data_IF_558036539020
#
_entry.id   IF_558036539020
#
_cell.length_a   1.000
_cell.length_b   1.000
_cell.length_c   1.000
_cell.angle_alpha   90.00
_cell.angle_beta   90.00
_cell.angle_gamma   90.00
#
_symmetry.space_group_name_H-M   'P 1'
#
loop_
_entity.id
_entity.type
_entity.pdbx_description
1 polymer ?
#
# COMPACT_ATOMS: atom_id res chain seq x y z
N UNK A 1 38.25 24.44 34.41
CA UNK A 1 38.95 22.80 33.06
C UNK A 1 37.85 22.55 32.86
N UNK A 2 37.95 22.90 31.26
CA UNK A 2 36.94 22.84 30.17
C UNK A 2 37.17 21.24 30.06
N UNK A 3 36.43 20.68 29.31
CA UNK A 3 36.21 19.87 28.47
C UNK A 3 35.71 20.23 27.02
N UNK A 4 36.34 19.49 26.18
CA UNK A 4 35.10 19.34 25.00
C UNK A 4 36.09 18.47 23.91
N UNK A 5 35.57 17.91 22.90
CA UNK A 5 35.47 16.30 22.53
C UNK A 5 36.36 16.24 21.34
N UNK A 6 36.62 14.82 20.51
CA UNK A 6 35.99 14.64 18.61
C UNK A 6 36.65 13.06 18.76
N UNK A 7 35.62 12.61 17.96
CA UNK A 7 35.93 12.06 16.69
C UNK A 7 36.64 11.03 16.09
N UNK A 8 36.46 9.49 15.76
CA UNK A 8 36.48 8.62 15.36
C UNK A 8 36.45 8.80 13.81
N UNK A 9 37.63 8.95 13.04
CA UNK A 9 37.11 9.04 11.72
C UNK A 9 38.10 7.72 11.60
N UNK A 10 37.53 6.96 10.70
CA UNK A 10 37.88 5.88 9.49
C UNK A 10 38.82 6.86 8.49
N UNK A 11 40.17 5.86 8.85
CA UNK A 11 40.88 5.50 7.91
C UNK A 11 41.96 4.19 7.38
N UNK A 12 41.88 4.12 5.99
CA UNK A 12 41.74 2.94 5.35
C UNK A 12 43.23 2.14 5.75
N UNK A 13 43.34 1.02 5.83
CA UNK A 13 44.92 0.00 5.73
C UNK A 13 44.91 0.00 3.90
N UNK A 14 46.22 0.26 3.58
CA UNK A 14 46.73 -0.07 2.41
C UNK A 14 46.39 -1.35 1.39
N UNK A 15 45.90 -0.76 0.33
CA UNK A 15 45.76 -2.20 -0.43
C UNK A 15 47.26 -2.80 -0.65
N UNK A 16 48.14 -3.81 -0.28
CA UNK A 16 49.32 -4.30 -1.06
C UNK A 16 48.42 -5.24 -2.57
N UNK A 17 48.82 -5.32 -3.49
CA UNK A 17 47.86 -6.70 -4.44
C UNK A 17 49.11 -7.89 -4.38
N UNK A 18 48.61 -8.77 -4.26
CA UNK A 18 49.11 -10.09 -4.59
C UNK A 18 49.21 -10.35 -5.93
N UNK A 19 50.68 -10.61 -6.35
CA UNK A 19 50.67 -10.70 -8.22
C UNK A 19 50.95 -12.53 -7.54
N UNK A 20 49.67 -13.09 -8.16
CA UNK A 20 49.45 -14.02 -8.48
C UNK A 20 50.08 -14.84 -9.49
N UNK A 21 51.91 -15.54 -9.48
CA UNK A 21 52.29 -16.43 -10.20
C UNK A 21 51.99 -17.46 -10.07
N UNK A 22 51.78 -18.86 -11.23
CA UNK A 22 51.60 -20.19 -11.42
C UNK A 22 53.20 -20.24 -11.79
N UNK A 23 53.68 -21.51 -11.18
CA UNK A 23 55.16 -22.07 -11.42
C UNK A 23 54.73 -23.38 -11.77
N UNK A 24 55.53 -24.32 -12.77
CA UNK A 24 55.59 -25.57 -13.29
C UNK A 24 56.97 -26.06 -13.29
N UNK A 25 57.18 -27.21 -12.20
CA UNK A 25 58.96 -27.45 -12.22
C UNK A 25 58.63 -29.00 -13.04
N UNK A 26 59.91 -29.71 -13.60
CA UNK A 26 59.91 -31.34 -13.93
C UNK A 26 61.00 -31.26 -14.06
N UNK A 27 61.93 -31.93 -13.31
CA UNK A 27 63.37 -32.14 -13.03
C UNK A 27 63.99 -31.10 -12.69
N UNK A 28 65.07 -30.91 -13.36
CA UNK A 28 66.41 -29.75 -13.16
C UNK A 28 65.48 -28.20 -14.13
N UNK A 29 64.55 -27.95 -14.48
CA UNK A 29 64.06 -27.01 -15.45
C UNK A 29 62.80 -26.24 -14.90
N UNK A 30 62.43 -25.19 -14.58
CA UNK A 30 61.99 -24.19 -14.05
C UNK A 30 61.43 -23.51 -15.11
N UNK A 31 59.63 -23.37 -15.77
CA UNK A 31 59.00 -22.69 -16.05
C UNK A 31 58.38 -21.89 -15.53
N UNK A 32 57.70 -20.68 -15.52
CA UNK A 32 57.68 -19.41 -14.80
C UNK A 32 56.64 -18.51 -15.44
N UNK A 33 54.92 -18.08 -15.33
CA UNK A 33 54.22 -17.61 -15.99
C UNK A 33 53.97 -16.00 -15.09
N UNK A 34 54.59 -15.77 -16.08
CA UNK A 34 54.26 -13.89 -15.21
C UNK A 34 52.61 -13.07 -15.95
N UNK A 35 52.24 -12.69 -15.61
CA UNK A 35 51.07 -11.71 -15.64
C UNK A 35 51.69 -9.88 -15.88
N UNK A 36 51.99 -9.14 -17.15
CA UNK A 36 52.28 -8.09 -16.90
C UNK A 36 51.37 -7.26 -16.83
N UNK A 37 51.28 -6.51 -15.86
CA UNK A 37 50.53 -5.67 -15.62
C UNK A 37 50.35 -3.98 -16.65
N UNK A 38 49.71 -3.36 -17.88
CA UNK A 38 49.37 -2.61 -18.51
C UNK A 38 48.69 -2.38 -19.49
N UNK A 39 47.57 -2.54 -19.38
CA UNK A 39 46.06 -1.58 -20.77
C UNK A 39 46.41 -2.54 -21.96
N UNK A 40 47.19 -4.01 -22.09
CA UNK A 40 47.67 -4.11 -23.51
C UNK A 40 46.61 -5.65 -23.45
N UNK A 41 46.03 -6.42 -24.31
CA UNK A 41 45.45 -7.78 -24.05
C UNK A 41 46.86 -8.52 -23.92
N UNK A 42 45.91 -9.52 -22.85
CA UNK A 42 47.01 -10.38 -22.10
C UNK A 42 48.06 -11.20 -22.54
N UNK A 43 49.30 -11.16 -22.39
CA UNK A 43 50.10 -11.27 -23.43
C UNK A 43 51.49 -12.63 -22.16
N UNK A 44 51.56 -13.96 -22.78
CA UNK A 44 52.03 -14.65 -21.71
C UNK A 44 53.83 -14.74 -22.43
N UNK A 45 55.01 -14.27 -21.36
CA UNK A 45 56.35 -14.81 -21.87
C UNK A 45 56.39 -16.09 -21.38
N UNK A 46 56.86 -16.89 -22.33
CA UNK A 46 57.66 -18.53 -21.56
C UNK A 46 59.18 -18.27 -22.17
N UNK A 47 59.87 -18.11 -20.63
CA UNK A 47 61.75 -18.38 -20.98
C UNK A 47 62.15 -19.45 -20.36
N UNK A 48 62.42 -20.33 -21.70
CA UNK A 48 63.26 -21.96 -21.75
C UNK A 48 64.90 -21.18 -20.97
N UNK A 49 65.03 -21.64 -19.84
CA UNK A 49 66.56 -21.61 -19.72
C UNK A 49 67.80 -22.37 -19.92
N UNK A 50 67.18 -23.88 -20.52
CA UNK A 50 67.87 -25.18 -20.91
C UNK A 50 67.52 -25.43 -22.39
N UNK A 51 68.75 -26.27 -23.10
CA UNK A 51 68.05 -27.11 -24.04
C UNK A 51 67.51 -27.53 -24.35
N UNK A 52 66.23 -28.41 -25.07
CA UNK A 52 65.17 -29.35 -24.86
C UNK A 52 65.30 -30.21 -26.44
N UNK A 53 65.48 -31.37 -26.05
CA UNK A 53 65.51 -32.51 -27.31
C UNK A 53 64.10 -32.18 -28.08
N UNK A 54 64.10 -32.25 -29.63
CA UNK A 54 62.93 -31.41 -30.16
C UNK A 54 61.50 -32.45 -30.51
N UNK A 55 62.10 -34.10 -29.63
CA UNK A 55 60.55 -34.69 -29.55
C UNK A 55 60.26 -34.15 -28.03
N UNK A 56 60.51 -33.17 -27.62
CA UNK A 56 59.94 -32.69 -26.30
C UNK A 56 58.84 -31.61 -26.18
N UNK A 57 59.31 -30.92 -27.73
CA UNK A 57 58.92 -29.22 -27.69
C UNK A 57 57.07 -29.75 -28.42
N UNK A 58 56.73 -30.50 -29.35
CA UNK A 58 55.25 -31.27 -29.46
C UNK A 58 54.66 -31.15 -28.43
N UNK A 59 55.05 -31.77 -27.15
CA UNK A 59 54.27 -32.02 -25.78
C UNK A 59 54.00 -30.70 -24.97
N UNK A 60 55.13 -30.07 -25.50
CA UNK A 60 54.68 -28.37 -24.61
C UNK A 60 53.61 -27.82 -25.03
N UNK A 61 54.09 -27.79 -26.68
CA UNK A 61 53.27 -26.95 -27.29
C UNK A 61 51.14 -27.84 -27.48
N UNK A 62 51.52 -28.80 -27.11
CA UNK A 62 50.05 -29.47 -27.17
C UNK A 62 49.38 -29.17 -25.40
N UNK A 63 50.01 -28.85 -24.64
CA UNK A 63 49.69 -28.50 -23.20
C UNK A 63 49.45 -27.17 -22.86
N UNK A 64 49.92 -25.99 -24.03
CA UNK A 64 49.95 -24.40 -23.71
C UNK A 64 48.43 -24.30 -25.06
N UNK A 65 48.25 -24.98 -26.18
CA UNK A 65 47.01 -25.11 -26.70
C UNK A 65 45.82 -25.85 -25.84
N UNK A 66 45.80 -26.77 -24.82
CA UNK A 66 44.96 -26.90 -24.06
C UNK A 66 44.42 -26.01 -22.95
N UNK A 67 45.86 -25.57 -22.67
CA UNK A 67 45.58 -24.35 -21.80
C UNK A 67 44.55 -22.87 -22.26
N UNK A 68 44.85 -22.70 -23.85
CA UNK A 68 44.25 -21.70 -24.39
C UNK A 68 42.74 -22.50 -24.73
N UNK A 69 42.64 -23.59 -24.72
CA UNK A 69 41.23 -23.91 -25.37
C UNK A 69 40.36 -24.07 -23.90
N UNK A 70 40.80 -24.08 -23.10
CA UNK A 70 40.43 -23.77 -21.61
C UNK A 70 40.06 -22.54 -20.93
N UNK A 71 40.66 -21.72 -20.89
CA UNK A 71 40.65 -20.00 -21.17
C UNK A 71 39.27 -19.36 -22.10
N UNK A 72 39.44 -19.96 -23.08
CA UNK A 72 38.42 -19.47 -24.23
C UNK A 72 37.39 -19.70 -24.00
N UNK A 73 37.30 -21.22 -23.54
CA UNK A 73 36.04 -21.80 -22.54
C UNK A 73 35.52 -21.28 -21.33
N UNK A 74 36.36 -20.33 -20.51
CA UNK A 74 35.83 -19.84 -19.69
C UNK A 74 35.08 -18.12 -19.97
N UNK A 75 36.13 -17.61 -21.31
CA UNK A 75 35.39 -16.62 -21.45
C UNK A 75 34.38 -16.78 -22.69
N UNK A 76 33.85 -17.91 -22.82
CA UNK A 76 32.53 -17.95 -23.77
C UNK A 76 31.16 -18.04 -22.94
N UNK A 77 31.99 -18.51 -21.52
CA UNK A 77 30.70 -19.00 -20.16
C UNK A 77 31.07 -17.71 -19.50
N UNK A 78 31.88 -16.42 -19.29
CA UNK A 78 31.38 -15.38 -19.18
C UNK A 78 31.11 -14.19 -20.18
N UNK A 79 30.62 -14.80 -21.23
CA UNK A 79 29.86 -13.30 -22.06
C UNK A 79 28.49 -14.44 -22.37
N UNK A 80 28.13 -15.13 -21.90
CA UNK A 80 26.63 -15.66 -22.42
C UNK A 80 25.77 -16.32 -20.90
N UNK A 81 26.42 -15.59 -19.62
CA UNK A 81 25.66 -15.62 -18.62
C UNK A 81 25.30 -13.83 -18.19
N UNK A 82 24.93 -13.03 -19.17
CA UNK A 82 24.26 -11.88 -19.31
C UNK A 82 22.94 -11.71 -19.80
N UNK A 83 22.30 -12.65 -19.81
CA UNK A 83 20.88 -12.59 -20.58
C UNK A 83 19.98 -13.19 -19.31
N UNK A 84 18.95 -13.05 -18.19
CA UNK A 84 17.71 -13.49 -17.57
C UNK A 84 18.17 -13.61 -16.30
N UNK A 85 18.78 -13.34 -15.64
CA UNK A 85 18.43 -13.00 -14.22
C UNK A 85 18.06 -11.22 -14.16
N UNK A 86 17.49 -10.62 -14.89
CA UNK A 86 16.30 -9.16 -14.73
C UNK A 86 15.76 -9.91 -14.12
N UNK A 87 15.67 -10.52 -12.59
CA UNK A 87 14.79 -10.19 -11.19
C UNK A 87 13.88 -9.04 -11.59
N UNK A 88 12.72 -8.90 -12.35
CA UNK A 88 11.88 -8.33 -12.51
C UNK A 88 11.01 -8.32 -10.95
N UNK A 89 11.94 -7.47 -10.39
CA UNK A 89 11.66 -6.35 -9.52
C UNK A 89 10.48 -6.17 -10.00
N UNK A 90 9.44 -6.41 -10.39
CA UNK A 90 8.01 -6.06 -10.26
C UNK A 90 7.87 -5.36 -8.86
N UNK A 91 7.58 -4.06 -8.81
CA UNK A 91 7.26 -4.16 -7.12
C UNK A 91 5.75 -4.90 -7.17
N UNK A 92 6.31 -5.86 -6.63
CA UNK A 92 4.46 -6.32 -5.83
C UNK A 92 3.52 -5.29 -6.09
N UNK A 93 2.87 -4.49 -6.52
CA UNK A 93 2.14 -3.61 -6.55
C UNK A 93 1.35 -4.22 -5.26
N UNK A 94 1.83 -3.94 -3.90
CA UNK A 94 0.95 -4.43 -2.64
C UNK A 94 -0.22 -3.60 -2.63
N UNK A 95 -0.98 -4.25 -3.28
CA UNK A 95 -2.33 -3.30 -3.38
C UNK A 95 -2.87 -3.51 -2.37
N UNK A 96 -2.49 -2.67 -1.07
CA UNK A 96 -2.85 -2.95 0.36
C UNK A 96 -4.29 -2.44 0.41
N UNK A 97 -3.97 -1.24 -0.07
CA UNK A 97 -5.26 -0.26 0.29
C UNK A 97 -6.98 -0.12 -0.97
N UNK A 98 -7.98 0.30 -0.67
CA UNK A 98 -8.92 0.27 -0.69
C UNK A 98 -9.80 1.06 -0.82
N UNK A 99 -11.17 1.24 -1.96
CA UNK A 99 -12.10 2.22 -1.72
C UNK A 99 -13.60 1.38 -2.09
N UNK A 100 -14.60 1.93 -1.54
CA UNK A 100 -15.91 1.46 -2.19
C UNK A 100 -16.25 1.61 -3.71
N UNK A 101 -16.33 0.66 -4.18
CA UNK A 101 -16.85 0.70 -5.68
C UNK A 101 -17.58 0.00 -6.97
N UNK A 102 -18.79 -0.05 -5.72
CA UNK A 102 -20.02 -0.24 -5.60
C UNK A 102 -20.93 0.15 -4.64
N UNK A 103 -22.20 0.02 -4.78
CA UNK A 103 -23.34 -0.24 -4.30
C UNK A 103 -24.50 -1.24 -4.48
N UNK A 104 -24.81 -2.31 -3.62
CA UNK A 104 -26.03 -2.67 -3.99
C UNK A 104 -27.28 -2.17 -2.99
N UNK A 105 -28.39 -1.75 -3.54
CA UNK A 105 -29.77 -1.13 -3.20
C UNK A 105 -30.52 -1.60 -3.90
N UNK A 106 -31.69 -2.63 -3.16
CA UNK A 106 -33.07 -3.20 -3.95
C UNK A 106 -32.55 -4.62 -4.83
N UNK A 107 -31.39 -4.62 -4.74
CA UNK A 107 -30.87 -5.94 -5.51
C UNK A 107 -30.40 -5.28 -6.83
N UNK A 108 -30.45 -3.95 -7.08
CA UNK A 108 -29.71 -3.43 -8.05
C UNK A 108 -28.29 -3.19 -7.74
N UNK A 109 -27.67 -3.60 -8.65
CA UNK A 109 -26.05 -2.88 -8.51
C UNK A 109 -25.94 -1.46 -9.34
N UNK A 110 -25.01 -0.75 -8.42
CA UNK A 110 -25.05 0.50 -8.57
C UNK A 110 -23.18 0.74 -9.24
N UNK A 111 -22.68 0.48 -10.26
CA UNK A 111 -21.42 0.72 -10.66
C UNK A 111 -20.91 2.40 -9.58
N UNK A 112 -19.68 2.36 -8.88
CA UNK A 112 -19.01 3.43 -8.22
C UNK A 112 -17.99 4.06 -9.54
N UNK A 113 -17.44 5.35 -8.60
CA UNK A 113 -16.51 5.91 -9.60
C UNK A 113 -14.71 5.15 -9.32
N UNK A 114 -13.84 5.33 -10.71
CA UNK A 114 -13.42 4.04 -10.77
C UNK A 114 -12.03 5.58 -10.59
N UNK A 115 -10.92 5.11 -9.29
CA UNK A 115 -10.28 6.76 -9.29
C UNK A 115 -9.13 6.16 -10.00
N UNK A 116 -8.09 5.17 -10.32
CA UNK A 116 -7.19 5.11 -11.20
C UNK A 116 -7.54 4.86 -12.18
N UNK A 117 -9.00 4.68 -12.91
CA UNK A 117 -9.18 5.19 -14.85
C UNK A 117 -10.55 5.16 -14.75
N UNK A 118 -10.58 7.10 -14.53
CA UNK A 118 -12.08 7.82 -14.98
C UNK A 118 -12.63 7.18 -16.12
N UNK A 119 -14.05 6.49 -16.16
CA UNK A 119 -14.40 6.67 -17.81
C UNK A 119 -15.09 8.07 -17.48
N UNK A 120 -15.21 8.84 -19.14
CA UNK A 120 -16.21 9.55 -19.06
C UNK A 120 -17.51 9.00 -19.19
N UNK A 121 -18.45 10.34 -19.09
CA UNK A 121 -20.28 9.94 -18.91
C UNK A 121 -20.30 9.37 -18.38
N UNK A 122 -19.84 8.73 -16.96
CA UNK A 122 -20.02 7.28 -16.34
C UNK A 122 -21.37 7.47 -15.28
N UNK A 123 -22.34 6.83 -15.73
CA UNK A 123 -23.43 7.02 -15.32
C UNK A 123 -23.38 6.21 -13.51
N UNK A 124 -23.18 6.87 -12.49
CA UNK A 124 -22.77 6.63 -11.41
C UNK A 124 -23.32 7.48 -10.53
N UNK A 125 -23.33 6.85 -9.05
CA UNK A 125 -24.03 7.62 -7.96
C UNK A 125 -22.84 7.93 -6.63
N UNK A 126 -21.77 7.62 -7.19
CA UNK A 126 -20.56 8.05 -6.26
C UNK A 126 -20.34 9.14 -6.42
N UNK A 127 -19.66 9.65 -5.19
CA UNK A 127 -18.21 10.45 -5.62
C UNK A 127 -16.78 10.20 -6.28
N UNK A 128 -15.81 11.66 -7.01
CA UNK A 128 -15.02 11.01 -7.33
C UNK A 128 -14.42 10.52 -6.10
N UNK A 129 -13.42 10.00 -6.27
CA UNK A 129 -12.04 9.45 -5.31
C UNK A 129 -10.57 9.14 -6.10
N UNK A 130 -9.90 9.86 -5.65
CA UNK A 130 -7.99 9.69 -6.65
C UNK A 130 -8.08 8.44 -6.53
N UNK A 131 -7.44 7.66 -5.46
CA UNK A 131 -6.80 6.53 -5.48
C UNK A 131 -7.25 6.04 -4.00
N UNK A 132 -6.05 4.59 -3.70
CA UNK A 132 -6.82 4.01 -2.46
C UNK A 132 -5.66 4.49 -1.48
N UNK A 133 -5.13 5.57 -1.53
CA UNK A 133 -4.36 5.94 -0.93
C UNK A 133 -5.24 6.82 0.73
N UNK A 134 -4.70 6.88 1.83
CA UNK A 134 -5.40 7.02 3.19
C UNK A 134 -5.34 8.30 3.42
N UNK A 135 -6.66 8.89 3.91
CA UNK A 135 -6.03 10.42 4.76
C UNK A 135 -5.73 10.03 6.08
N UNK A 136 -4.87 10.79 6.26
CA UNK A 136 -4.03 11.08 7.75
C UNK A 136 -4.49 11.61 8.84
N UNK A 137 -5.23 12.72 8.85
CA UNK A 137 -5.81 13.39 9.85
C UNK A 137 -7.02 13.67 9.50
N UNK A 138 -7.63 13.79 10.60
CA UNK A 138 -9.21 14.25 10.77
C UNK A 138 -9.65 15.45 10.58
N UNK A 139 -9.16 16.37 9.93
CA UNK A 139 -9.14 17.68 9.95
C UNK A 139 -8.74 18.01 8.39
N UNK A 140 -8.13 17.06 7.68
CA UNK A 140 -8.11 17.23 6.44
C UNK A 140 -8.94 17.34 5.28
N UNK A 141 -9.14 18.43 4.49
CA UNK A 141 -10.68 18.90 4.03
C UNK A 141 -10.99 17.23 2.99
N UNK A 142 -10.42 16.30 2.63
CA UNK A 142 -10.75 15.22 1.67
C UNK A 142 -11.69 14.51 2.61
N UNK A 143 -11.78 14.38 3.70
CA UNK A 143 -12.33 13.80 4.99
C UNK A 143 -13.89 13.79 4.59
N UNK A 144 -14.43 14.33 4.11
CA UNK A 144 -16.00 14.20 3.79
C UNK A 144 -16.56 13.62 2.73
N UNK A 145 -15.54 13.57 1.55
CA UNK A 145 -15.50 12.23 0.36
C UNK A 145 -14.49 12.27 -0.33
N UNK A 146 -13.53 11.75 0.30
CA UNK A 146 -11.94 11.60 -0.43
C UNK A 146 -11.61 12.61 -1.35
N UNK A 147 -11.99 13.83 -1.14
CA UNK A 147 -11.82 15.05 -2.52
C UNK A 147 -12.53 15.15 -3.67
N UNK A 148 -14.10 14.30 -3.51
CA UNK A 148 -15.39 14.14 -4.41
C UNK A 148 -16.17 15.32 -3.76
N UNK A 149 -16.69 15.92 -5.55
CA UNK A 149 -17.63 17.21 -5.17
C UNK A 149 -18.99 16.81 -5.80
N UNK A 150 -19.23 15.69 -6.38
CA UNK A 150 -20.29 15.68 -7.41
C UNK A 150 -20.47 14.33 -7.85
N UNK A 151 -21.77 13.48 -8.11
CA UNK A 151 -22.03 12.82 -8.51
C UNK A 151 -23.05 12.88 -10.03
N UNK A 152 -23.18 12.36 -10.92
CA UNK A 152 -24.24 12.56 -12.12
C UNK A 152 -25.36 12.02 -11.93
N UNK A 153 -25.87 10.83 -11.26
CA UNK A 153 -26.92 10.15 -10.66
C UNK A 153 -27.16 9.96 -8.82
N UNK A 154 -28.10 9.90 -8.80
CA UNK A 154 -28.58 9.45 -7.54
C UNK A 154 -29.66 7.95 -7.47
N UNK A 155 -29.49 6.87 -6.58
CA UNK A 155 -30.26 6.06 -6.30
C UNK A 155 -31.72 6.01 -4.86
N UNK A 156 -32.82 5.73 -6.19
CA UNK A 156 -33.57 6.06 -4.96
C UNK A 156 -33.22 4.25 -3.43
N UNK A 157 -34.18 4.47 -3.00
CA UNK A 157 -34.33 4.41 -1.85
C UNK A 157 -35.42 3.94 -0.64
N UNK A 158 -35.67 3.03 -0.23
CA UNK A 158 -36.99 3.53 0.88
C UNK A 158 -36.50 3.18 2.41
N UNK A 159 -36.79 4.22 2.81
CA UNK A 159 -36.17 3.98 4.53
C UNK A 159 -36.72 2.50 4.99
N UNK A 160 -35.63 2.61 5.97
CA UNK A 160 -35.96 1.23 6.37
C UNK A 160 -35.04 -0.17 5.45
N UNK A 161 -34.93 -0.26 4.14
CA UNK A 161 -34.30 -1.12 3.56
C UNK A 161 -32.16 -0.81 3.57
N UNK A 162 -32.44 -1.71 3.41
CA UNK A 162 -30.59 -1.55 3.15
C UNK A 162 -30.11 -1.47 2.25
N UNK A 163 -28.92 -0.67 2.22
CA UNK A 163 -27.89 -0.26 1.19
C UNK A 163 -26.85 -1.27 1.66
N UNK A 164 -25.80 -1.69 0.42
CA UNK A 164 -24.10 -2.76 0.62
C UNK A 164 -23.66 -1.88 -0.07
N UNK A 165 -22.60 -1.27 0.42
CA UNK A 165 -21.36 -1.41 -0.30
C UNK A 165 -20.24 -2.13 -0.49
N UNK A 166 -19.62 -2.05 -1.51
CA UNK A 166 -19.13 -3.05 -2.31
C UNK A 166 -17.29 -2.57 -2.57
N UNK A 167 -16.37 -3.18 -1.72
CA UNK A 167 -15.02 -2.58 -1.69
C UNK A 167 -14.58 -3.32 -2.73
N UNK A 168 -13.52 -2.64 -3.80
CA UNK A 168 -12.19 -3.72 -5.05
C UNK A 168 -11.81 -4.07 -4.36
N UNK A 169 -11.03 -4.24 -3.41
CA UNK A 169 -9.50 -4.65 -2.41
C UNK A 169 -10.36 -4.00 -1.12
N UNK A 170 -9.48 -4.79 0.19
CA UNK A 170 -9.37 -4.16 1.08
C UNK A 170 -8.55 -4.50 1.95
N UNK A 171 -7.53 -4.68 3.02
CA UNK A 171 -6.23 -5.53 3.36
C UNK A 171 -6.14 -5.48 5.15
N UNK A 172 -6.76 -4.05 5.61
CA UNK A 172 -6.56 -4.04 6.99
C UNK A 172 -7.83 -4.38 8.10
N UNK A 173 -7.64 -5.59 8.76
CA UNK A 173 -8.22 -6.06 9.92
C UNK A 173 -9.10 -5.34 11.17
N UNK A 174 -7.99 -4.01 11.35
CA UNK A 174 -7.81 -3.56 12.27
C UNK A 174 -8.57 -2.07 12.54
N UNK A 175 -9.62 -1.88 13.27
CA UNK A 175 -10.52 -0.68 13.32
C UNK A 175 -11.79 -0.57 12.64
N UNK A 176 -12.71 0.31 13.08
CA UNK A 176 -13.60 0.30 12.49
C UNK A 176 -14.66 0.20 11.27
N UNK A 177 -15.62 0.39 11.24
CA UNK A 177 -16.84 0.96 10.28
C UNK A 177 -17.57 1.68 10.66
N UNK A 178 -17.91 3.12 9.92
CA UNK A 178 -18.77 3.98 10.17
C UNK A 178 -19.64 4.34 8.77
N UNK A 179 -21.01 4.52 8.98
CA UNK A 179 -21.78 4.98 7.42
C UNK A 179 -22.53 6.26 8.45
N UNK A 180 -22.73 7.01 7.03
CA UNK A 180 -23.38 8.54 7.77
C UNK A 180 -23.92 9.05 6.87
N UNK A 181 -24.90 9.53 7.43
CA UNK A 181 -25.64 10.35 6.20
C UNK A 181 -25.61 12.01 6.64
N UNK A 182 -25.95 12.63 5.50
CA UNK A 182 -26.22 13.88 5.04
C UNK A 182 -27.48 14.36 4.57
N UNK A 183 -28.01 15.25 4.88
CA UNK A 183 -29.66 15.96 4.03
C UNK A 183 -28.74 17.08 3.18
N UNK A 184 -29.47 16.85 1.84
CA UNK A 184 -29.59 17.72 0.62
C UNK A 184 -30.72 18.37 0.48
N UNK A 185 -30.57 19.28 1.47
CA UNK A 185 -32.26 19.79 1.02
C UNK A 185 -32.27 20.68 0.28
N UNK A 186 -31.67 21.68 -0.21
CA UNK A 186 -31.46 22.47 -1.70
C UNK A 186 -30.77 21.38 -2.25
N UNK A 187 -30.77 20.40 -2.58
CA UNK A 187 -30.55 19.70 -3.58
C UNK A 187 -28.91 19.28 -4.01
N UNK A 188 -28.90 18.18 -4.53
CA UNK A 188 -27.11 17.79 -4.50
C UNK A 188 -26.00 18.56 -5.37
N UNK A 189 -26.49 19.22 -6.67
CA UNK A 189 -25.88 20.33 -7.11
C UNK A 189 -25.19 21.24 -5.54
N UNK A 190 -25.91 21.48 -4.70
CA UNK A 190 -25.60 22.92 -3.82
C UNK A 190 -25.09 21.91 -2.87
N UNK A 191 -25.02 20.78 -2.22
CA UNK A 191 -25.03 19.86 -1.48
C UNK A 191 -22.98 18.89 -1.29
N UNK A 192 -22.47 20.39 -0.67
CA UNK A 192 -21.01 20.14 -0.20
C UNK A 192 -20.64 19.54 0.98
N UNK A 193 -21.84 19.39 1.69
CA UNK A 193 -21.46 18.43 3.24
C UNK A 193 -20.53 19.21 4.19
N UNK A 194 -20.61 20.28 3.80
CA UNK A 194 -19.61 21.02 5.02
C UNK A 194 -20.51 21.38 6.03
N UNK A 195 -21.22 21.73 6.68
CA UNK A 195 -22.30 21.85 7.54
C UNK A 195 -22.32 20.50 8.51
N UNK A 196 -22.68 21.17 9.95
CA UNK A 196 -22.87 20.42 10.87
C UNK A 196 -24.49 19.75 10.96
N UNK A 197 -24.34 18.84 10.04
CA UNK A 197 -25.40 17.90 9.52
C UNK A 197 -25.68 17.03 9.22
N UNK A 198 -23.83 16.03 9.74
CA UNK A 198 -23.59 14.41 9.10
C UNK A 198 -23.97 14.09 10.64
N UNK A 199 -24.96 12.71 10.40
CA UNK A 199 -25.05 11.87 11.13
C UNK A 199 -25.44 10.61 11.14
N UNK A 200 -24.62 9.45 11.78
CA UNK A 200 -24.07 8.00 12.13
C UNK A 200 -25.29 7.61 12.22
N UNK A 201 -25.01 6.41 10.85
CA UNK A 201 -26.55 5.55 10.75
C UNK A 201 -25.92 4.27 11.09
N UNK A 202 -24.60 3.59 11.45
CA UNK A 202 -24.32 2.44 11.37
C UNK A 202 -22.71 2.37 11.79
N UNK A 203 -22.18 1.68 12.73
CA UNK A 203 -20.99 1.47 13.02
C UNK A 203 -20.35 -0.12 13.56
N UNK A 204 -19.56 -0.75 13.44
CA UNK A 204 -19.01 -1.42 13.73
C UNK A 204 -17.36 -0.85 14.59
N UNK A 205 -17.19 -1.54 15.53
CA UNK A 205 -15.45 -1.27 16.34
C UNK A 205 -15.08 -2.48 16.56
N UNK A 206 -14.14 -2.50 17.53
CA UNK A 206 -14.23 -3.89 18.13
C UNK A 206 -14.92 -4.65 18.29
N UNK A 207 -15.64 -6.06 18.52
CA UNK A 207 -16.36 -7.07 18.70
C UNK A 207 -15.67 -8.39 19.98
N UNK A 208 -14.32 -8.30 19.56
CA UNK A 208 -13.21 -9.06 19.78
C UNK A 208 -12.84 -8.47 21.93
N UNK A 209 -11.96 -9.44 22.41
CA UNK A 209 -11.52 -8.56 23.49
C UNK A 209 -10.35 -8.27 23.59
N UNK A 210 -9.67 -8.07 22.32
CA UNK A 210 -7.90 -8.13 22.09
C UNK A 210 -8.16 -7.27 20.84
N UNK A 211 -7.24 -5.82 21.14
CA UNK A 211 -7.29 -4.69 19.88
C UNK A 211 -6.24 -5.18 18.78
N UNK A 212 -5.76 -6.05 19.43
CA UNK A 212 -4.81 -6.22 17.97
C UNK A 212 -5.24 -7.40 17.32
N UNK A 213 -6.35 -8.69 17.50
CA UNK A 213 -7.36 -9.00 16.82
C UNK A 213 -7.67 -8.56 15.48
N UNK A 214 -8.63 -9.74 14.84
CA UNK A 214 -8.99 -9.59 13.61
C UNK A 214 -10.67 -8.69 13.97
N UNK A 215 -10.75 -9.19 15.08
CA UNK A 215 -12.29 -8.71 15.56
C UNK A 215 -13.16 -7.31 15.66
N UNK A 216 -12.61 -6.98 14.09
CA UNK A 216 -13.01 -5.86 14.06
C UNK A 216 -14.25 -5.50 12.75
N UNK A 217 -14.87 -4.23 12.74
CA UNK A 217 -15.82 -4.29 11.70
C UNK A 217 -14.55 -4.05 10.43
N UNK A 218 -13.76 -3.84 10.06
CA UNK A 218 -13.33 -3.59 9.40
C UNK A 218 -12.53 -4.93 8.55
N UNK A 219 -12.00 -6.15 9.94
CA UNK A 219 -12.05 -7.35 9.88
C UNK A 219 -13.42 -8.28 8.94
N UNK A 220 -14.26 -7.92 8.97
CA UNK A 220 -15.55 -8.16 8.76
C UNK A 220 -15.23 -7.79 6.87
N UNK A 221 -15.39 -6.61 6.37
CA UNK A 221 -14.97 -5.78 4.80
C UNK A 221 -14.05 -6.80 4.51
N UNK A 222 -12.88 -6.83 5.12
CA UNK A 222 -11.57 -7.81 4.77
C UNK A 222 -12.07 -9.20 3.85
N UNK A 223 -13.22 -9.85 4.89
CA UNK A 223 -13.60 -11.16 4.25
C UNK A 223 -14.69 -11.13 3.54
N UNK A 224 -15.09 -10.19 3.61
CA UNK A 224 -16.58 -10.45 2.39
C UNK A 224 -16.84 -9.35 1.04
N UNK A 225 -15.34 -8.22 1.17
CA UNK A 225 -15.50 -6.81 0.76
C UNK A 225 -16.77 -6.27 0.77
N UNK A 226 -17.46 -6.31 2.02
CA UNK A 226 -18.72 -5.47 1.56
C UNK A 226 -19.16 -5.42 3.04
N UNK A 227 -19.83 -4.52 3.10
CA UNK A 227 -21.03 -3.69 4.37
C UNK A 227 -22.33 -3.06 4.05
N UNK A 228 -23.46 -3.80 4.64
CA UNK A 228 -24.64 -3.86 4.58
C UNK A 228 -25.13 -2.48 5.97
N UNK A 229 -25.97 -1.62 5.20
CA UNK A 229 -26.35 -0.91 6.60
C UNK A 229 -27.97 -0.70 6.25
N UNK A 230 -28.90 -0.64 7.09
CA UNK A 230 -30.29 -0.39 7.26
C UNK A 230 -30.45 1.54 7.15
N UNK A 231 -30.63 1.51 6.03
CA UNK A 231 -31.20 3.19 6.22
C UNK A 231 -32.68 3.22 7.31
N UNK A 232 -32.27 4.75 8.52
CA UNK A 232 -33.32 4.52 9.59
C UNK A 232 -34.78 4.69 8.92
N UNK A 233 -35.55 3.97 9.22
CA UNK A 233 -37.10 3.61 8.81
C UNK A 233 -38.11 4.85 8.95
N UNK A 234 -37.66 5.74 10.61
CA UNK A 234 -38.23 6.88 10.41
C UNK A 234 -37.71 8.29 9.61
N UNK A 235 -37.04 7.70 8.69
CA UNK A 235 -36.04 9.08 8.44
C UNK A 235 -36.86 9.91 7.36
N UNK A 236 -36.96 11.22 7.57
CA UNK A 236 -37.88 11.92 6.66
C UNK A 236 -36.93 11.38 5.14
N UNK A 237 -38.01 11.37 4.44
CA UNK A 237 -37.97 11.16 2.67
C UNK A 237 -37.00 12.51 1.86
N UNK A 238 -36.16 12.68 1.21
CA UNK A 238 -34.97 13.19 0.87
C UNK A 238 -34.11 13.09 -0.09
N UNK A 239 -33.17 14.14 -0.52
CA UNK A 239 -31.94 13.95 -0.90
C UNK A 239 -30.64 13.89 -0.29
N UNK A 240 -29.97 12.48 0.56
CA UNK A 240 -28.90 12.45 1.26
C UNK A 240 -27.80 12.07 0.39
N UNK A 241 -26.86 12.48 1.00
CA UNK A 241 -25.21 11.68 1.03
C UNK A 241 -25.20 10.63 1.70
N UNK A 242 -24.30 9.51 1.52
CA UNK A 242 -24.62 8.34 2.23
C UNK A 242 -22.39 8.52 2.26
N UNK A 243 -21.93 8.24 3.49
CA UNK A 243 -20.39 7.91 3.35
C UNK A 243 -20.06 7.13 4.26
N UNK A 244 -19.64 6.07 3.69
CA UNK A 244 -18.84 4.94 4.33
C UNK A 244 -17.63 5.34 4.25
N UNK A 245 -16.89 4.76 5.51
CA UNK A 245 -15.64 4.93 6.14
C UNK A 245 -14.93 4.09 6.86
N UNK A 246 -13.65 3.79 6.36
CA UNK A 246 -13.14 2.61 6.77
C UNK A 246 -12.11 2.98 7.79
N UNK A 247 -11.46 2.95 8.76
CA UNK A 247 -10.48 3.63 9.61
C UNK A 247 -9.71 2.48 10.01
N UNK A 248 -8.34 2.45 9.61
CA UNK A 248 -7.41 1.31 9.85
C UNK A 248 -6.41 1.97 10.96
N UNK A 249 -6.69 0.82 11.26
CA UNK A 249 -5.89 1.35 13.32
C UNK A 249 -4.35 0.32 13.27
N UNK A 250 -3.91 -0.49 12.37
CA UNK A 250 -2.53 -1.35 11.89
C UNK A 250 -1.56 -1.04 12.55
N UNK A 251 -1.38 0.32 11.94
CA UNK A 251 0.11 0.92 12.75
C UNK A 251 -0.44 1.70 13.99
N UNK A 252 0.59 1.44 14.97
CA UNK A 252 -0.35 2.44 16.19
C UNK A 252 0.24 4.03 16.10
N UNK A 253 -0.55 4.66 16.84
CA UNK A 253 -0.90 6.01 16.91
C UNK A 253 -0.56 6.70 15.35
N UNK A 254 -1.14 6.12 14.38
CA UNK A 254 -1.24 6.64 12.79
C UNK A 254 -2.19 5.89 12.02
N UNK A 255 -3.41 6.57 12.13
CA UNK A 255 -4.68 6.29 11.72
C UNK A 255 -4.69 6.78 10.03
N UNK A 256 -5.71 5.73 9.42
CA UNK A 256 -5.53 5.78 8.06
C UNK A 256 -6.92 5.85 8.23
N UNK A 257 -7.65 6.78 7.14
CA UNK A 257 -9.80 6.88 6.87
C UNK A 257 -9.48 6.91 5.67
N UNK A 258 -10.58 6.24 4.96
CA UNK A 258 -10.46 6.09 3.79
C UNK A 258 -12.54 6.16 3.57
N UNK A 259 -12.86 7.56 3.47
CA UNK A 259 -14.38 7.44 3.30
C UNK A 259 -14.76 7.81 1.87
N UNK A 260 -15.75 7.20 1.17
CA UNK A 260 -16.03 7.42 0.10
C UNK A 260 -17.93 7.88 0.04
N UNK A 261 -18.36 8.96 -0.76
CA UNK A 261 -19.30 9.18 -0.78
C UNK A 261 -20.32 8.81 -2.03
N UNK A 262 -21.48 8.87 -1.97
CA UNK A 262 -22.96 8.34 -2.88
C UNK A 262 -23.88 9.29 -2.54
N UNK A 263 -24.44 9.15 -3.62
CA UNK A 263 -25.92 10.50 -3.70
C UNK A 263 -27.26 9.06 -3.37
N UNK A 264 -27.85 9.49 -2.37
CA UNK A 264 -29.36 8.78 -2.93
C UNK A 264 -30.27 9.88 -2.04
N UNK A 265 -31.52 9.15 -2.81
CA UNK A 265 -33.09 9.83 -2.88
C UNK A 265 -33.79 8.66 -1.74
N UNK A 266 -33.99 9.00 -0.47
CA UNK A 266 -34.59 8.36 -0.07
C UNK A 266 -36.19 8.56 0.31
N UNK A 267 -37.13 7.73 0.42
CA UNK A 267 -38.74 7.58 -0.53
C UNK A 267 -39.31 7.02 0.62
N UNK A 268 -40.59 6.97 1.03
CA UNK A 268 -41.29 6.50 2.39
C UNK A 268 -41.64 7.48 2.81
N UNK A 269 -42.34 7.35 4.23
CA UNK A 269 -43.17 8.15 4.84
C UNK A 269 -43.11 8.84 6.17
N UNK A 270 -41.23 8.36 6.36
CA UNK A 270 -40.62 9.00 7.91
C UNK A 270 -40.80 10.89 7.37
N UNK A 271 -40.81 10.82 8.78
CA UNK A 271 -40.80 11.90 9.72
C UNK A 271 -39.67 12.91 10.26
N UNK A 272 -38.88 11.66 10.76
CA UNK A 272 -37.52 12.32 11.80
C UNK A 272 -36.28 12.99 11.04
N UNK A 273 -36.05 13.49 11.91
CA UNK A 273 -34.51 13.87 11.41
C UNK A 273 -33.84 13.37 12.65
N UNK A 274 -32.51 13.94 12.47
CA UNK A 274 -31.58 12.77 13.61
C UNK A 274 -31.46 14.09 14.60
N UNK A 275 -31.76 13.98 15.66
CA UNK A 275 -31.65 15.00 16.93
C UNK A 275 -29.96 16.15 16.78
N UNK A 276 -30.26 17.49 16.85
CA UNK A 276 -29.05 18.00 17.06
C UNK A 276 -27.55 17.42 17.77
N UNK A 277 -27.44 16.93 18.88
CA UNK A 277 -27.20 16.77 19.69
C UNK A 277 -26.08 15.22 18.47
N UNK A 278 -26.70 14.53 17.52
CA UNK A 278 -26.08 13.30 17.39
C UNK A 278 -25.57 14.05 16.12
N UNK A 279 -25.76 15.43 15.27
CA UNK A 279 -24.94 16.18 14.16
C UNK A 279 -23.45 16.11 14.03
N UNK A 280 -22.75 16.15 13.35
CA UNK A 280 -21.31 16.26 13.46
C UNK A 280 -21.16 17.46 12.03
N UNK A 281 -19.70 17.55 12.29
CA UNK A 281 -19.51 18.51 10.81
C UNK A 281 -18.15 17.27 10.17
N UNK A 282 -18.05 16.94 9.25
CA UNK A 282 -17.22 16.54 8.91
C UNK A 282 -16.28 17.25 7.29
N UNK A 283 -14.98 17.80 7.57
CA UNK A 283 -13.96 17.40 8.74
C UNK A 283 -14.32 17.60 10.50
N UNK A 284 -13.58 16.99 10.83
CA UNK A 284 -13.54 16.74 12.18
C UNK A 284 -14.67 16.44 12.83
N UNK A 285 -15.22 15.54 12.99
CA UNK A 285 -16.50 15.01 13.52
C UNK A 285 -15.86 14.55 14.92
N UNK A 286 -14.09 14.13 14.48
CA UNK A 286 -13.88 14.38 16.23
C UNK A 286 -11.82 14.48 16.20
N UNK A 287 -11.51 15.15 17.36
CA UNK A 287 -10.26 15.75 17.60
C UNK A 287 -9.37 14.40 16.87
N UNK A 288 -8.01 15.18 16.31
CA UNK A 288 -7.02 13.90 15.95
C UNK A 288 -6.30 13.32 17.02
N UNK A 289 -6.58 13.66 17.96
CA UNK A 289 -6.29 13.26 19.44
C UNK A 289 -6.80 12.45 19.85
N UNK A 290 -8.39 12.36 19.74
CA UNK A 290 -8.97 11.54 20.49
C UNK A 290 -8.90 9.62 20.22
N UNK A 291 -9.25 8.85 21.51
CA UNK A 291 -8.41 7.89 21.74
C UNK A 291 -9.27 6.62 20.60
N UNK A 292 -10.41 6.68 19.84
CA UNK A 292 -10.49 5.92 18.99
C UNK A 292 -9.54 5.95 17.91
N UNK A 293 -9.36 7.36 17.31
CA UNK A 293 -8.34 8.04 16.09
C UNK A 293 -7.07 7.60 16.61
N UNK A 294 -6.08 7.92 17.93
CA UNK A 294 -4.92 8.03 17.92
C UNK A 294 -4.99 7.17 19.05
N UNK A 295 -4.56 5.54 18.69
CA UNK A 295 -4.80 4.24 18.88
C UNK A 295 -3.86 3.09 18.79
N UNK A 296 -2.78 2.82 19.32
CA UNK A 296 -1.91 2.26 19.79
C UNK A 296 -2.69 0.47 20.18
N UNK A 297 -2.88 -0.19 19.35
CA UNK A 297 -3.40 -1.98 19.36
C UNK A 297 -2.30 -2.27 19.71
N UNK A 298 -1.37 -2.66 19.91
CA UNK A 298 -0.31 -3.63 20.36
C UNK A 298 -0.24 -3.25 22.01
N UNK A 299 -0.08 -2.05 22.70
CA UNK A 299 0.40 -1.93 23.79
C UNK A 299 -1.22 -0.89 24.81
N UNK A 300 -0.60 -1.16 26.02
CA UNK A 300 -1.17 -0.34 27.01
C UNK A 300 -3.00 -1.36 27.27
N UNK A 301 -3.21 -2.61 27.44
CA UNK A 301 -3.69 -3.25 27.62
C UNK A 301 -5.05 -3.29 27.69
N UNK A 302 -5.73 -2.26 26.54
CA UNK A 302 -7.09 -1.75 26.56
C UNK A 302 -7.66 -3.15 25.59
N UNK A 303 -9.23 -3.90 26.86
CA UNK A 303 -9.76 -4.53 25.98
C UNK A 303 -11.48 -4.08 25.27
N UNK A 304 -11.27 -3.12 25.13
CA UNK A 304 -12.55 -2.25 24.73
C UNK A 304 -12.21 -1.05 23.60
N UNK A 305 -12.79 -0.94 22.37
CA UNK A 305 -12.81 0.64 21.70
C UNK A 305 -14.00 0.95 21.58
N UNK A 306 -14.04 2.32 22.11
CA UNK A 306 -15.25 3.57 21.03
C UNK A 306 -15.01 4.12 19.70
N UNK A 307 -16.08 3.87 19.28
CA UNK A 307 -15.86 4.32 17.25
C UNK A 307 -15.82 5.88 17.81
N UNK A 308 -15.30 6.76 17.53
CA UNK A 308 -15.21 8.18 17.45
C UNK A 308 -15.92 8.63 17.21
N UNK A 309 -16.55 10.29 17.17
CA UNK A 309 -17.78 10.82 17.12
C UNK A 309 -19.14 10.70 17.42
N UNK A 310 -20.32 11.36 16.96
CA UNK A 310 -21.56 10.85 17.83
C UNK A 310 -21.74 9.38 18.05
N UNK A 311 -22.79 9.33 18.35
CA UNK A 311 -23.18 7.77 18.86
C UNK A 311 -24.25 8.19 17.23
N UNK A 312 -24.74 6.34 17.24
CA UNK A 312 -25.65 5.96 15.98
C UNK A 312 -27.37 6.53 16.46
N UNK A 313 -27.41 7.28 14.81
CA UNK A 313 -28.92 7.69 15.15
C UNK A 313 -29.48 6.13 14.59
N UNK A 314 -30.67 5.70 15.21
CA UNK A 314 -31.38 4.62 14.69
C UNK A 314 -32.46 4.66 14.01
N UNK A 315 -33.18 6.23 14.02
CA UNK A 315 -34.80 6.64 13.52
C UNK A 315 -35.29 6.98 14.44
#
# INVERSE_FOLDING_TARGET
MNRPPRILRNYKPPVRSASVGAYISWGNGVMSFRELKGGAPPSIAVDITTPVAPSRIVYVLSLVVLAFVSYSSYLLVAYNFTMLFSLIFAPALVAAHGAVTSYIIGGTTYPGYQGFSPQPNAQIIQRQWPDYNPIMTSTDAKMTCNGGTSAPLSAKIEAGSNITAVWGQWTHQQGPVMVWMYPCESGFASCDGKQKKWFKIDQMGLYGTALNSNDWGTGVVYKTLKWSSKIPASLKPGQYLIRHELLALHQANTPQFYPECAQIEVTGSGTATAPANLLASIPAYAPQSDPGIMVDIYNGGRTSYTCPGPAVWTG
#
